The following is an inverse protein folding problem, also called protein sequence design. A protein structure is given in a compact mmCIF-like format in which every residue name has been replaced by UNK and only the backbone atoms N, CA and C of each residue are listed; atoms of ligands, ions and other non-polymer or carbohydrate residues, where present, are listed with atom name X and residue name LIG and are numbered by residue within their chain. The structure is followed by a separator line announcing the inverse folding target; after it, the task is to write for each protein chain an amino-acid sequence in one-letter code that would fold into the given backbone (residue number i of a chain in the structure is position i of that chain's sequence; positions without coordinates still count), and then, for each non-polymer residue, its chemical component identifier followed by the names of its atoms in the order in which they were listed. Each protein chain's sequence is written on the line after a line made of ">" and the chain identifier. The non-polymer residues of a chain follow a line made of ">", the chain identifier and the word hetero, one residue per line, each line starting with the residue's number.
data_IF_781360609385
#
_entry.id   IF_781360609385
#
_cell.length_a   1.000
_cell.length_b   1.000
_cell.length_c   1.000
_cell.angle_alpha   90.00
_cell.angle_beta   90.00
_cell.angle_gamma   90.00
#
_symmetry.space_group_name_H-M   'P 1'
#
loop_
_entity.id
_entity.type
_entity.pdbx_description
1 polymer ?
#
# COMPACT_ATOMS: atom_id res chain seq x y z
N UNK A 1 11.73 -9.49 -11.49
CA UNK A 1 10.54 -8.84 -12.22
C UNK A 1 9.45 -9.81 -13.02
N UNK A 2 10.41 -10.62 -14.19
CA UNK A 2 9.45 -11.14 -14.89
C UNK A 2 8.94 -12.10 -14.32
N UNK A 3 9.32 -12.91 -13.00
CA UNK A 3 8.56 -13.60 -12.16
C UNK A 3 7.74 -13.19 -11.24
N UNK A 4 7.42 -12.17 -11.00
CA UNK A 4 6.34 -11.23 -10.22
C UNK A 4 5.84 -10.72 -11.37
N UNK A 5 5.38 -10.49 -12.72
CA UNK A 5 4.92 -10.20 -13.69
C UNK A 5 4.11 -11.25 -13.76
N UNK A 6 4.98 -12.75 -14.17
CA UNK A 6 3.98 -13.87 -13.96
C UNK A 6 2.64 -13.79 -13.04
N UNK A 7 3.55 -14.06 -12.10
CA UNK A 7 2.86 -14.41 -10.79
C UNK A 7 1.40 -13.38 -10.39
N UNK A 8 1.36 -12.28 -11.10
CA UNK A 8 0.23 -10.99 -11.05
C UNK A 8 -0.66 -11.52 -12.35
N UNK A 9 0.00 -11.87 -13.13
CA UNK A 9 -0.76 -12.43 -14.71
C UNK A 9 -1.67 -13.56 -14.19
N UNK A 10 -1.10 -14.37 -13.29
CA UNK A 10 -1.44 -15.55 -13.22
C UNK A 10 -2.92 -15.67 -11.85
N UNK A 11 -2.51 -14.62 -10.75
CA UNK A 11 -3.32 -13.91 -9.90
C UNK A 11 -4.90 -13.85 -11.01
N UNK A 12 -4.78 -12.83 -11.67
CA UNK A 12 -5.29 -11.83 -12.88
C UNK A 12 -6.44 -13.03 -13.49
N UNK A 13 -5.68 -14.12 -14.22
CA UNK A 13 -6.09 -15.09 -14.77
C UNK A 13 -7.27 -16.49 -13.47
N UNK A 14 -6.74 -16.12 -12.45
CA UNK A 14 -7.72 -16.99 -12.00
C UNK A 14 -8.81 -16.21 -11.29
N UNK A 15 -8.39 -14.68 -10.59
CA UNK A 15 -10.05 -14.34 -10.50
C UNK A 15 -10.90 -14.13 -11.80
N UNK A 16 -10.43 -13.90 -13.05
CA UNK A 16 -11.32 -13.65 -13.69
C UNK A 16 -11.66 -15.02 -13.82
N UNK A 17 -11.42 -16.39 -13.84
CA UNK A 17 -11.85 -17.87 -13.57
C UNK A 17 -13.02 -17.74 -12.95
N UNK A 18 -12.54 -17.30 -11.79
CA UNK A 18 -13.67 -17.33 -10.49
C UNK A 18 -15.09 -16.48 -10.94
N UNK A 19 -14.87 -15.21 -11.22
CA UNK A 19 -15.91 -15.04 -11.71
C UNK A 19 -17.21 -15.27 -12.59
N UNK A 20 -16.30 -16.69 -12.68
CA UNK A 20 -17.29 -17.64 -13.70
C UNK A 20 -18.44 -18.42 -12.84
N UNK A 21 -20.16 -18.17 -13.22
CA UNK A 21 -21.04 -19.01 -12.48
C UNK A 21 -20.95 -19.99 -12.02
N UNK A 22 -20.20 -20.64 -13.40
CA UNK A 22 -20.27 -22.29 -13.92
C UNK A 22 -19.13 -22.92 -13.34
N UNK A 23 -18.20 -22.31 -12.61
CA UNK A 23 -17.31 -23.04 -12.05
C UNK A 23 -17.56 -24.08 -10.98
N UNK A 24 -17.30 -25.66 -11.43
CA UNK A 24 -17.48 -26.64 -10.35
C UNK A 24 -16.87 -26.27 -8.93
N UNK A 25 -17.66 -26.59 -7.83
CA UNK A 25 -17.16 -26.07 -6.29
C UNK A 25 -15.87 -26.90 -5.78
N UNK A 26 -14.86 -28.15 -6.04
CA UNK A 26 -13.85 -28.07 -5.98
C UNK A 26 -13.20 -27.21 -6.87
N UNK A 27 -13.05 -27.11 -7.56
CA UNK A 27 -12.06 -25.60 -9.06
C UNK A 27 -12.41 -25.02 -8.36
N UNK A 28 -13.19 -24.01 -7.73
CA UNK A 28 -13.42 -22.67 -7.09
C UNK A 28 -11.99 -22.92 -5.94
N UNK A 29 -12.55 -23.95 -5.23
CA UNK A 29 -11.54 -24.10 -4.22
C UNK A 29 -10.30 -23.71 -4.43
N UNK A 30 -9.88 -24.75 -4.89
CA UNK A 30 -8.69 -25.08 -5.74
C UNK A 30 -7.89 -23.80 -6.49
N UNK A 31 -8.67 -22.92 -6.81
CA UNK A 31 -8.57 -21.56 -7.51
C UNK A 31 -8.35 -20.70 -6.59
N UNK A 32 -8.97 -20.61 -5.06
CA UNK A 32 -8.79 -19.57 -4.49
C UNK A 32 -7.67 -19.84 -3.53
N UNK A 33 -7.43 -21.17 -3.41
CA UNK A 33 -6.23 -21.67 -3.02
C UNK A 33 -4.99 -21.39 -3.07
N UNK A 34 -5.15 -21.27 -4.58
CA UNK A 34 -3.88 -20.83 -5.58
C UNK A 34 -3.63 -19.40 -5.63
N UNK A 35 -4.92 -18.32 -5.41
CA UNK A 35 -4.50 -17.10 -5.59
C UNK A 35 -4.39 -16.84 -3.85
N UNK A 36 -4.89 -16.92 -3.08
CA UNK A 36 -4.63 -16.83 -1.55
C UNK A 36 -2.84 -17.35 -1.60
N UNK A 37 -2.05 -18.24 -2.43
CA UNK A 37 -0.84 -18.20 -1.75
C UNK A 37 -0.24 -17.53 -2.79
N UNK A 38 -0.72 -17.10 -4.15
CA UNK A 38 0.10 -16.57 -4.98
C UNK A 38 0.32 -14.31 -4.71
N UNK A 39 -1.46 -14.21 -3.86
CA UNK A 39 -1.16 -12.67 -3.27
C UNK A 39 -0.22 -12.31 -2.23
N UNK A 40 -0.53 -13.73 -1.24
CA UNK A 40 0.80 -13.21 -0.05
C UNK A 40 2.34 -13.73 -0.88
N UNK A 41 2.46 -14.48 -1.42
CA UNK A 41 3.80 -14.31 -1.87
C UNK A 41 4.34 -12.82 -2.82
N UNK A 42 3.78 -12.15 -3.47
CA UNK A 42 3.38 -11.19 -3.79
C UNK A 42 3.91 -9.87 -3.04
N UNK A 43 3.02 -9.81 -2.12
CA UNK A 43 3.07 -8.60 -0.90
C UNK A 43 4.47 -9.43 -0.28
N UNK A 44 5.18 -10.58 -0.44
CA UNK A 44 6.23 -10.42 0.30
C UNK A 44 7.42 -9.77 -0.19
N UNK A 45 7.62 -10.13 -1.66
CA UNK A 45 8.31 -9.24 -2.37
C UNK A 45 8.34 -8.16 -2.90
N UNK A 46 7.08 -7.71 -2.50
CA UNK A 46 6.74 -5.99 -2.60
C UNK A 46 7.25 -5.60 -0.91
N UNK A 47 6.97 -6.09 0.29
CA UNK A 47 7.50 -5.62 1.90
C UNK A 47 9.00 -5.84 1.38
N UNK A 48 9.72 -6.43 0.98
CA UNK A 48 11.04 -7.11 0.33
C UNK A 48 11.76 -5.63 -0.65
N UNK A 49 11.18 -5.55 -0.89
CA UNK A 49 11.53 -4.62 -2.08
C UNK A 49 11.65 -3.01 -1.14
N UNK A 50 10.52 -3.14 -0.51
CA UNK A 50 10.33 -1.57 0.23
C UNK A 50 10.95 -1.44 1.19
N UNK A 51 11.74 -2.33 1.73
CA UNK A 51 12.66 -2.32 3.11
C UNK A 51 13.99 -1.98 2.52
N UNK A 52 14.50 -2.53 1.03
CA UNK A 52 15.49 -1.87 0.43
C UNK A 52 15.40 -0.89 -0.02
N UNK A 53 14.81 -0.15 -0.42
CA UNK A 53 14.03 1.19 -0.89
C UNK A 53 14.40 1.90 0.63
N UNK A 54 13.87 1.75 1.52
CA UNK A 54 14.20 2.43 2.72
C UNK A 54 15.42 2.71 3.18
N UNK A 55 16.24 1.27 3.32
CA UNK A 55 17.54 1.66 3.49
C UNK A 55 18.21 2.24 2.87
N UNK A 56 17.64 2.53 1.22
CA UNK A 56 18.74 3.27 0.47
C UNK A 56 18.68 4.85 1.03
N UNK A 57 17.38 5.06 1.30
CA UNK A 57 16.55 6.24 1.37
C UNK A 57 17.28 6.91 2.88
N UNK A 58 17.88 6.21 3.60
CA UNK A 58 18.05 6.49 5.12
C UNK A 58 19.83 6.60 5.11
N UNK A 59 20.41 5.56 3.80
CA UNK A 59 21.70 5.83 3.83
C UNK A 59 22.36 7.16 3.36
N UNK A 60 21.41 7.67 2.26
CA UNK A 60 21.19 9.09 1.58
C UNK A 60 21.38 10.16 2.92
N UNK A 61 20.73 10.35 3.58
CA UNK A 61 20.63 10.54 4.72
C UNK A 61 21.98 10.74 5.89
N UNK A 62 22.10 9.80 6.01
CA UNK A 62 23.28 9.55 6.82
C UNK A 62 24.26 10.29 6.19
N UNK A 63 24.45 10.08 5.02
CA UNK A 63 25.69 11.54 4.19
C UNK A 63 25.25 12.68 4.01
N UNK A 64 24.25 13.27 5.16
CA UNK A 64 24.18 14.50 4.76
C UNK A 64 23.90 14.96 6.05
N UNK A 65 24.24 14.85 6.97
CA UNK A 65 24.32 15.69 8.44
C UNK A 65 25.88 15.76 9.06
N UNK A 66 26.78 16.31 8.79
CA UNK A 66 27.86 17.26 9.69
C UNK A 66 27.38 18.42 10.38
N UNK A 67 26.03 18.17 9.88
CA UNK A 67 24.72 19.26 11.39
C UNK A 67 23.93 18.94 11.60
N UNK A 68 24.24 18.60 13.17
CA UNK A 68 22.84 17.44 13.54
C UNK A 68 21.61 18.64 13.92
N UNK A 69 20.56 18.56 13.22
CA UNK A 69 19.29 18.96 13.59
C UNK A 69 18.27 18.38 12.53
N UNK A 70 17.28 17.76 13.24
CA UNK A 70 15.84 17.33 13.24
C UNK A 70 15.23 16.48 12.28
N UNK A 71 14.83 15.03 12.33
CA UNK A 71 13.60 15.02 11.43
C UNK A 71 13.25 15.45 10.39
N UNK A 72 12.85 15.58 9.40
CA UNK A 72 12.45 16.29 8.29
C UNK A 72 10.66 15.82 8.62
N UNK A 73 10.37 14.37 8.59
CA UNK A 73 8.91 13.76 9.44
C UNK A 73 8.71 14.16 10.36
N UNK A 74 8.79 15.62 11.08
CA UNK A 74 7.65 16.21 12.37
C UNK A 74 6.77 15.72 11.87
N UNK A 75 5.48 14.90 12.47
CA UNK A 75 4.55 15.01 12.15
C UNK A 75 3.28 15.88 11.51
N UNK A 76 2.51 15.44 10.46
CA UNK A 76 1.69 16.14 9.25
C UNK A 76 0.76 17.05 10.41
N UNK A 77 1.18 18.18 10.62
CA UNK A 77 0.41 18.82 11.84
C UNK A 77 -1.11 19.34 10.81
N UNK A 78 -2.10 18.18 10.60
CA UNK A 78 -3.61 18.95 9.74
C UNK A 78 -3.75 20.11 10.23
N UNK A 79 -3.91 22.22 9.98
CA UNK A 79 -4.68 22.76 10.18
C UNK A 79 -5.69 22.72 10.70
N UNK A 80 -6.00 23.11 11.94
CA UNK A 80 -7.63 22.27 12.46
C UNK A 80 -7.94 23.90 11.31
N UNK A 81 -9.09 23.60 10.70
CA UNK A 81 -10.09 24.33 10.16
C UNK A 81 -10.46 25.36 11.07
N UNK A 82 -10.06 26.88 10.40
CA UNK A 82 -10.44 27.92 10.99
C UNK A 82 -12.28 27.75 11.61
N UNK A 83 -12.26 27.72 12.92
CA UNK A 83 -13.24 28.26 14.23
C UNK A 83 -13.18 29.66 13.96
N UNK A 84 -13.63 30.72 12.71
CA UNK A 84 -14.21 31.84 12.82
C UNK A 84 -15.44 31.93 12.16
N UNK A 85 -16.08 32.37 13.76
CA UNK A 85 -17.51 33.50 13.75
C UNK A 85 -18.40 33.73 12.54
N UNK A 86 -19.77 33.16 13.05
CA UNK A 86 -20.97 33.86 12.56
C UNK A 86 -21.40 33.45 13.45
N UNK A 87 -21.00 34.73 14.62
CA UNK A 87 -22.93 35.60 15.33
C UNK A 87 -23.47 35.97 14.45
N UNK A 88 -24.00 35.33 14.22
CA UNK A 88 -25.58 36.32 13.14
C UNK A 88 -25.96 37.03 14.13
N UNK A 89 -25.76 38.59 13.97
CA UNK A 89 -27.00 39.87 13.63
C UNK A 89 -27.92 39.90 15.04
N UNK A 90 -27.95 40.34 15.92
CA UNK A 90 -29.32 41.46 16.34
C UNK A 90 -30.42 41.58 15.84
N UNK A 91 -31.39 41.18 15.69
CA UNK A 91 -32.98 40.99 15.31
C UNK A 91 -33.63 40.96 15.83
N UNK A 92 -34.41 42.44 16.92
CA UNK A 92 -35.78 42.33 17.12
C UNK A 92 -36.26 41.81 18.49
#
# INVERSE_FOLDING_TARGET
>A
MKDFEKKMERLEQIAEKMRNADIPLEQSFRLFEEGISLARELKKELDALQGKVEILLNSLEDTKTEDGSSPRTADFVVPETEQQQASAEDGE
#
